data_IF_373336891117
#
_entry.id   IF_373336891117
#
_cell.length_a   1.000
_cell.length_b   1.000
_cell.length_c   1.000
_cell.angle_alpha   90.00
_cell.angle_beta   90.00
_cell.angle_gamma   90.00
#
_symmetry.space_group_name_H-M   'P 1'
#
loop_
_entity.id
_entity.type
_entity.pdbx_description
1 polymer ?
#
# COMPACT_ATOMS: atom_id res chain seq x y z
N UNK A 1 22.12 -8.27 -28.79
CA UNK A 1 21.05 -8.76 -27.82
C UNK A 1 20.92 -8.76 -26.66
N UNK A 2 20.48 -7.53 -26.06
CA UNK A 2 20.40 -6.57 -24.80
C UNK A 2 19.38 -7.39 -23.91
N UNK A 3 20.23 -7.53 -22.75
CA UNK A 3 19.26 -8.77 -21.35
C UNK A 3 17.79 -8.13 -21.24
N UNK A 4 17.09 -8.82 -21.21
CA UNK A 4 15.68 -8.64 -21.33
C UNK A 4 15.48 -7.99 -19.46
N UNK A 5 14.85 -6.66 -19.91
CA UNK A 5 14.66 -5.75 -18.64
C UNK A 5 13.96 -6.49 -17.72
N UNK A 6 14.26 -7.44 -16.34
CA UNK A 6 14.14 -7.62 -15.24
C UNK A 6 12.52 -7.44 -15.29
N UNK A 7 11.41 -8.81 -15.79
CA UNK A 7 9.85 -8.72 -15.74
C UNK A 7 10.12 -8.53 -14.28
N UNK A 8 8.99 -7.63 -13.61
CA UNK A 8 8.41 -7.08 -11.91
C UNK A 8 9.60 -7.83 -11.06
N UNK A 9 10.38 -6.68 -10.54
CA UNK A 9 11.31 -7.23 -9.53
C UNK A 9 10.63 -8.13 -8.71
N UNK A 10 11.68 -9.31 -8.05
CA UNK A 10 11.17 -10.43 -7.77
C UNK A 10 10.07 -10.32 -6.36
N UNK A 11 10.87 -9.22 -5.78
CA UNK A 11 10.28 -8.51 -4.40
C UNK A 11 9.08 -7.89 -4.47
N UNK A 12 8.52 -7.82 -5.55
CA UNK A 12 7.35 -6.82 -5.67
C UNK A 12 6.35 -7.84 -6.73
N UNK A 13 6.70 -8.81 -6.90
CA UNK A 13 6.06 -9.88 -7.35
C UNK A 13 4.77 -10.43 -6.58
N UNK A 14 4.90 -10.41 -5.33
CA UNK A 14 3.73 -10.85 -4.39
C UNK A 14 2.73 -9.89 -4.08
N UNK A 15 2.93 -8.09 -4.24
CA UNK A 15 2.45 -7.45 -4.32
C UNK A 15 1.32 -6.95 -5.38
N UNK A 16 2.26 -7.24 -5.74
CA UNK A 16 1.37 -7.22 -7.83
C UNK A 16 0.88 -8.29 -7.95
N UNK A 17 0.48 -9.39 -7.45
CA UNK A 17 -0.44 -10.45 -7.49
C UNK A 17 -1.53 -10.08 -6.85
N UNK A 18 -1.36 -9.58 -5.42
CA UNK A 18 -2.68 -9.27 -4.37
C UNK A 18 -3.09 -8.14 -5.45
N UNK A 19 -2.71 -6.92 -5.81
CA UNK A 19 -3.12 -6.07 -6.47
C UNK A 19 -4.45 -6.75 -7.70
N UNK A 20 -4.01 -7.32 -8.31
CA UNK A 20 -4.35 -8.26 -9.46
C UNK A 20 -5.74 -8.87 -9.20
N UNK A 21 -5.29 -9.73 -7.79
CA UNK A 21 -6.67 -10.61 -7.33
C UNK A 21 -7.76 -9.51 -6.15
N UNK A 22 -7.03 -8.19 -6.18
CA UNK A 22 -8.20 -7.53 -5.46
C UNK A 22 -8.93 -6.57 -6.90
N UNK A 23 -8.50 -6.86 -8.17
CA UNK A 23 -9.47 -6.40 -9.32
C UNK A 23 -10.62 -7.60 -9.43
N UNK A 24 -10.72 -8.50 -8.79
CA UNK A 24 -11.44 -10.06 -9.00
C UNK A 24 -11.97 -10.08 -7.65
N UNK A 25 -13.06 -9.05 -7.16
CA UNK A 25 -13.94 -9.15 -6.00
C UNK A 25 -14.56 -10.72 -6.12
N UNK A 26 -14.91 -11.55 -6.75
CA UNK A 26 -15.55 -12.52 -6.93
C UNK A 26 -14.30 -13.96 -6.70
N UNK A 27 -13.29 -13.59 -6.00
CA UNK A 27 -11.94 -14.60 -5.62
C UNK A 27 -11.28 -14.38 -4.45
N UNK A 28 -11.18 -12.67 -4.03
CA UNK A 28 -10.82 -12.27 -2.59
C UNK A 28 -11.27 -11.29 -2.26
N UNK A 29 -12.27 -11.32 -0.73
CA UNK A 29 -12.50 -10.53 -0.06
C UNK A 29 -12.12 -9.38 0.00
N UNK A 30 -12.61 -8.00 -0.06
CA UNK A 30 -11.50 -6.71 0.42
C UNK A 30 -11.08 -7.36 2.05
N UNK A 31 -11.51 -7.86 3.06
CA UNK A 31 -10.74 -8.13 4.39
C UNK A 31 -9.65 -9.01 4.06
N UNK A 32 -9.92 -10.15 3.38
CA UNK A 32 -8.81 -10.65 3.02
C UNK A 32 -7.56 -10.03 2.80
N UNK A 33 -7.44 -9.25 1.85
CA UNK A 33 -6.86 -8.42 0.87
C UNK A 33 -6.11 -7.47 1.95
N UNK A 34 -6.62 -7.05 2.86
CA UNK A 34 -6.28 -5.94 3.82
C UNK A 34 -5.54 -6.77 4.88
N UNK A 35 -5.99 -8.39 5.31
CA UNK A 35 -5.06 -8.76 6.26
C UNK A 35 -4.06 -9.42 5.28
N UNK A 36 -3.61 -10.18 4.34
CA UNK A 36 -2.36 -10.37 3.70
C UNK A 36 -1.71 -9.38 3.31
N UNK A 37 -2.19 -8.07 3.05
CA UNK A 37 -1.14 -6.84 2.64
C UNK A 37 -0.30 -6.09 4.19
N UNK A 38 -1.80 -6.39 5.24
CA UNK A 38 -0.79 -5.97 6.44
C UNK A 38 0.08 -7.40 7.16
N UNK A 39 0.97 -7.68 6.56
CA UNK A 39 2.02 -8.65 6.72
C UNK A 39 3.06 -8.44 5.94
N UNK A 40 3.23 -7.43 5.11
CA UNK A 40 4.44 -7.01 4.56
C UNK A 40 4.81 -5.40 5.36
N UNK A 41 6.21 -5.61 5.45
CA UNK A 41 6.96 -4.36 5.97
C UNK A 41 7.24 -2.97 4.87
N UNK A 42 6.76 -2.14 5.42
CA UNK A 42 5.66 -1.33 6.17
C UNK A 42 4.73 -2.21 6.11
N UNK A 43 3.29 -1.74 6.76
CA UNK A 43 1.53 -2.34 6.30
C UNK A 43 1.10 -1.46 5.21
N UNK A 44 0.88 -2.25 4.22
CA UNK A 44 0.24 -1.68 2.94
C UNK A 44 -1.23 -1.29 3.18
N UNK A 45 -1.71 0.06 3.39
CA UNK A 45 -3.46 0.53 3.19
C UNK A 45 -3.94 0.22 1.66
N UNK A 46 -4.55 -0.72 1.47
CA UNK A 46 -5.44 -1.02 0.31
C UNK A 46 -6.30 0.36 -0.45
N UNK A 47 -6.44 1.43 0.62
CA UNK A 47 -7.55 2.35 0.48
C UNK A 47 -6.52 3.60 0.09
N UNK A 48 -4.46 3.66 0.08
CA UNK A 48 -4.23 4.77 -0.30
C UNK A 48 -4.08 5.29 -1.28
N UNK A 49 -3.90 6.43 -2.06
CA UNK A 49 -3.56 6.73 -3.43
C UNK A 49 -2.24 5.98 -3.66
N UNK A 50 -0.87 5.80 -3.10
CA UNK A 50 0.11 4.69 -3.92
C UNK A 50 -0.68 3.37 -3.80
N UNK A 51 -1.61 2.68 -3.82
CA UNK A 51 -2.24 1.53 -3.85
C UNK A 51 -2.92 2.10 -5.32
N UNK A 52 -3.49 2.78 -5.39
CA UNK A 52 -4.59 3.17 -6.21
C UNK A 52 -3.96 3.58 -7.47
N UNK A 53 -2.72 4.16 -7.47
CA UNK A 53 -1.50 4.72 -8.49
C UNK A 53 -1.00 3.08 -8.82
N UNK A 54 -0.53 1.73 -8.35
CA UNK A 54 -0.33 0.81 -8.28
C UNK A 54 -1.18 0.52 -9.85
N UNK A 55 -1.79 0.44 -9.00
CA UNK A 55 -3.55 -0.58 -9.88
C UNK A 55 -3.52 0.28 -10.74
N UNK A 56 -3.71 1.14 -11.44
CA UNK A 56 -3.35 2.04 -12.90
C UNK A 56 -2.29 1.91 -13.06
N UNK A 57 -1.08 2.08 -12.60
CA UNK A 57 -0.09 1.86 -13.46
C UNK A 57 -0.01 0.11 -14.09
N UNK A 58 -0.50 -0.91 -13.55
CA UNK A 58 -0.71 -2.57 -14.14
C UNK A 58 -2.09 -2.15 -14.79
N UNK A 59 -3.29 -1.65 -14.96
CA UNK A 59 -4.33 -1.15 -16.03
C UNK A 59 -3.38 -0.93 -17.01
N UNK A 60 -2.58 -0.39 -17.51
CA UNK A 60 -1.92 0.59 -18.71
C UNK A 60 -0.60 -0.40 -19.19
N UNK A 61 -0.45 -1.06 -18.42
CA UNK A 61 0.30 -2.10 -18.53
C UNK A 61 -0.27 -3.56 -19.70
N UNK A 62 -1.86 -3.63 -19.09
CA UNK A 62 -2.36 -4.63 -19.75
C UNK A 62 -2.99 -3.98 -20.90
N UNK A 63 -3.50 -2.87 -21.16
CA UNK A 63 -3.78 -2.15 -21.98
C UNK A 63 -2.38 -1.68 -22.90
N UNK A 64 -1.27 -1.90 -23.20
CA UNK A 64 -0.23 -1.39 -23.44
C UNK A 64 -0.44 -2.47 -24.83
N UNK A 65 -0.21 -1.73 -26.26
CA UNK A 65 -0.06 -2.62 -27.64
C UNK A 65 1.30 -2.25 -28.40
N UNK A 66 2.38 -1.89 -27.55
CA UNK A 66 3.51 -1.55 -28.33
C UNK A 66 4.94 -1.35 -27.40
N UNK A 67 5.74 -1.85 -27.50
CA UNK A 67 6.65 -2.12 -26.77
C UNK A 67 7.45 -0.93 -25.98
N UNK A 68 6.66 0.79 -26.58
CA UNK A 68 7.25 1.45 -25.84
C UNK A 68 6.20 2.16 -24.51
N UNK A 69 4.67 1.60 -25.27
CA UNK A 69 3.95 1.04 -23.89
C UNK A 69 4.20 0.55 -22.84
N UNK A 70 4.46 -0.55 -23.22
CA UNK A 70 5.00 -1.76 -22.11
C UNK A 70 5.78 -0.85 -21.38
N UNK A 71 7.26 -0.25 -21.86
CA UNK A 71 8.11 -0.51 -21.12
C UNK A 71 7.97 1.45 -20.28
N UNK A 72 7.28 1.93 -20.28
CA UNK A 72 6.46 2.86 -19.67
C UNK A 72 5.89 2.77 -18.99
N UNK A 73 4.44 1.51 -18.78
CA UNK A 73 4.10 1.30 -18.22
C UNK A 73 4.68 0.24 -16.78
N UNK A 74 5.40 -0.40 -17.06
CA UNK A 74 6.86 -1.45 -16.56
C UNK A 74 7.32 -0.40 -15.63
N UNK A 75 7.90 0.82 -16.14
CA UNK A 75 8.53 1.75 -15.22
C UNK A 75 7.55 2.30 -14.34
N UNK A 76 6.40 2.42 -14.82
CA UNK A 76 5.58 3.23 -13.49
C UNK A 76 4.88 2.18 -12.44
N UNK A 77 4.83 0.87 -12.79
CA UNK A 77 4.73 -0.09 -11.70
C UNK A 77 5.81 -0.09 -11.06
N UNK A 78 7.38 -0.11 -11.22
CA UNK A 78 8.10 0.29 -10.68
C UNK A 78 8.17 1.20 -9.63
N UNK A 79 8.29 2.39 -10.19
CA UNK A 79 7.74 3.45 -8.99
C UNK A 79 6.80 3.62 -8.34
N UNK A 80 5.54 3.18 -8.94
CA UNK A 80 4.32 3.25 -7.58
C UNK A 80 4.77 2.08 -6.28
N UNK A 81 5.29 1.19 -6.93
CA UNK A 81 5.64 -0.16 -6.18
C UNK A 81 6.72 0.32 -4.97
N UNK A 82 7.68 0.94 -5.39
CA UNK A 82 9.24 2.17 -4.87
C UNK A 82 7.89 2.50 -3.62
N UNK A 83 7.28 3.59 -4.52
CA UNK A 83 6.62 4.24 -3.19
C UNK A 83 5.82 4.11 -2.39
N UNK A 84 5.23 3.22 -2.40
CA UNK A 84 3.84 2.22 -1.74
C UNK A 84 4.85 1.82 -0.52
N UNK A 85 6.42 1.07 -0.77
CA UNK A 85 7.08 0.41 -0.33
C UNK A 85 8.37 0.94 0.94
N UNK A 86 8.69 1.67 0.07
CA UNK A 86 9.60 2.91 0.57
C UNK A 86 9.49 4.47 1.27
N UNK A 87 7.93 4.82 1.25
CA UNK A 87 7.13 5.96 0.96
C UNK A 87 7.63 7.02 -0.25
N UNK A 88 7.05 8.17 -0.13
CA UNK A 88 7.62 9.16 -0.94
C UNK A 88 9.28 9.52 -0.65
N UNK A 89 10.21 9.69 -1.86
CA UNK A 89 11.51 10.37 -1.88
C UNK A 89 11.02 11.51 -1.01
N UNK A 90 10.83 11.73 0.14
CA UNK A 90 11.59 13.55 0.91
C UNK A 90 10.51 13.87 1.78
N UNK A 91 9.28 12.81 2.37
CA UNK A 91 8.78 12.85 3.46
C UNK A 91 9.05 12.70 5.08
N UNK A 92 9.91 13.44 5.22
CA UNK A 92 10.81 12.87 6.31
C UNK A 92 9.38 12.50 7.61
N UNK A 93 9.40 11.33 8.43
CA UNK A 93 8.44 10.98 9.13
C UNK A 93 8.31 12.30 10.42
N UNK A 94 7.36 12.71 10.22
CA UNK A 94 6.72 13.53 11.27
C UNK A 94 6.28 13.00 12.11
N UNK A 95 7.49 12.69 13.54
CA UNK A 95 7.43 12.39 14.49
C UNK A 95 5.96 12.31 15.35
N UNK A 96 5.35 10.71 15.50
CA UNK A 96 4.78 9.95 16.55
C UNK A 96 5.34 10.53 17.43
N UNK A 97 5.25 10.83 18.61
CA UNK A 97 4.57 9.64 19.92
C UNK A 97 3.40 9.93 20.00
N UNK A 98 2.99 8.38 20.37
CA UNK A 98 1.73 8.03 21.09
C UNK A 98 1.75 8.69 22.18
N UNK A 99 0.58 9.69 22.48
CA UNK A 99 0.52 10.01 23.52
C UNK A 99 -1.03 8.86 23.77
N UNK A 100 -0.49 8.15 24.83
CA UNK A 100 -1.45 6.99 25.58
C UNK A 100 -2.56 8.48 26.58
N UNK A 101 -3.58 8.54 25.73
CA UNK A 101 -4.64 9.18 26.58
C UNK A 101 -4.82 8.04 27.57
N UNK A 102 -4.56 8.29 29.02
CA UNK A 102 -5.26 7.68 30.05
C UNK A 102 -6.42 8.45 29.92
N UNK A 103 -7.62 7.97 30.11
CA UNK A 103 -9.22 8.03 30.59
C UNK A 103 -8.82 8.24 32.29
N UNK A 104 -8.52 10.12 32.39
CA UNK A 104 -8.49 10.25 34.04
C UNK A 104 -10.62 9.84 34.21
N UNK A 105 -10.46 8.78 34.91
CA UNK A 105 -11.60 8.41 35.63
C UNK A 105 -11.93 9.54 35.92
N UNK A 106 -13.65 10.36 35.90
CA UNK A 106 -14.04 10.89 36.57
C UNK A 106 -14.69 9.92 37.69
N UNK A 107 -14.60 10.58 39.03
CA UNK A 107 -15.52 10.24 39.81
C UNK A 107 -16.01 11.13 39.89
N UNK A 108 -17.54 11.68 40.80
CA UNK A 108 -18.24 12.48 41.11
C UNK A 108 -18.89 11.49 42.74
N UNK A 109 -18.14 12.13 43.56
CA UNK A 109 -19.17 11.74 44.69
C UNK A 109 -19.04 12.99 45.74
N UNK A 110 -19.87 13.43 45.40
CA UNK A 110 -20.23 14.37 46.89
C UNK A 110 -20.30 13.76 48.42
N UNK A 111 -20.12 14.01 49.71
CA UNK A 111 -19.57 13.40 50.60
C UNK A 111 -19.43 15.25 51.80
N UNK A 112 -20.51 15.76 52.15
CA UNK A 112 -19.69 16.89 53.13
C UNK A 112 -20.08 16.42 54.94
N UNK A 113 -19.17 17.19 55.98
CA UNK A 113 -19.76 16.57 57.07
C UNK A 113 -19.14 15.39 58.02
N UNK A 114 -18.69 15.24 59.01
CA UNK A 114 -18.52 15.46 60.16
C UNK A 114 -17.26 15.99 61.05
#
# INVERSE_FOLDING_TARGET
>A
MTPRSPRIPVALRPVVLIARMAALPELTPPEEISRILATFTPPIDPASPEWAALRAALDRYDAARDHAAFDAARRQIVLAAGTLLLGPPGYSARDTPARCHVPAQRTPSSGRCA
#
